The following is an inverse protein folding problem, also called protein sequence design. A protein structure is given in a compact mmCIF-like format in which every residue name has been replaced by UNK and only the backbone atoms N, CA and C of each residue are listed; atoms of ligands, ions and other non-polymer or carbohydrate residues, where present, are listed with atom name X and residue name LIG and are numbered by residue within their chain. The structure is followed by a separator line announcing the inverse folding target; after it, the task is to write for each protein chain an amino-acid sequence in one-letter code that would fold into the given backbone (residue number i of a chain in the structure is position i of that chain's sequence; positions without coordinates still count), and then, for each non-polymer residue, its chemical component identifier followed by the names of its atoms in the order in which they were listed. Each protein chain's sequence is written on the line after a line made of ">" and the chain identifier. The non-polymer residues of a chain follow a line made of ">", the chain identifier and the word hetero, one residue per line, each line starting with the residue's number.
data_IF_703050341385
#
_entry.id   IF_703050341385
#
_cell.length_a   1.000
_cell.length_b   1.000
_cell.length_c   1.000
_cell.angle_alpha   90.00
_cell.angle_beta   90.00
_cell.angle_gamma   90.00
#
_symmetry.space_group_name_H-M   'P 1'
#
loop_
_entity.id
_entity.type
_entity.pdbx_description
1 polymer ?
#
# COMPACT_ATOMS: atom_id res chain seq x y z
N UNK A 1 45.36 -45.29 -22.74
CA UNK A 1 45.07 -44.09 -21.73
C UNK A 1 44.02 -43.69 -22.29
N UNK A 2 42.47 -43.35 -21.35
CA UNK A 2 41.18 -42.86 -21.76
C UNK A 2 41.32 -41.27 -21.24
N UNK A 3 40.64 -40.77 -22.12
CA UNK A 3 40.58 -39.02 -21.40
C UNK A 3 38.80 -39.01 -21.67
N UNK A 4 38.95 -38.09 -20.17
CA UNK A 4 37.49 -38.02 -19.51
C UNK A 4 37.32 -37.15 -20.33
N UNK A 5 35.71 -36.74 -20.63
CA UNK A 5 35.20 -35.18 -20.71
C UNK A 5 34.40 -34.38 -19.40
N UNK A 6 35.32 -33.74 -19.32
CA UNK A 6 35.12 -32.61 -18.18
C UNK A 6 33.87 -31.71 -18.78
N UNK A 7 32.43 -32.12 -18.31
CA UNK A 7 31.44 -31.26 -18.93
C UNK A 7 31.32 -30.17 -17.76
N UNK A 8 31.65 -28.74 -17.42
CA UNK A 8 31.44 -27.98 -16.94
C UNK A 8 29.58 -28.00 -16.50
N UNK A 9 28.83 -28.46 -15.77
CA UNK A 9 27.48 -28.04 -15.35
C UNK A 9 27.83 -26.45 -15.32
N UNK A 10 26.87 -26.24 -15.64
CA UNK A 10 26.40 -24.61 -15.39
C UNK A 10 24.94 -24.88 -14.07
N UNK A 11 24.98 -24.51 -13.18
CA UNK A 11 23.84 -23.90 -12.11
C UNK A 11 23.13 -23.63 -12.21
N UNK A 12 22.08 -23.60 -13.33
CA UNK A 12 21.08 -22.91 -13.97
C UNK A 12 20.48 -23.05 -12.58
N UNK A 13 20.91 -21.32 -11.36
CA UNK A 13 19.59 -21.61 -10.24
C UNK A 13 18.39 -20.89 -11.02
N UNK A 14 17.42 -21.70 -10.40
CA UNK A 14 16.06 -21.47 -10.79
C UNK A 14 15.68 -19.98 -9.84
N UNK A 15 14.44 -19.29 -9.17
CA UNK A 15 14.07 -18.60 -8.11
C UNK A 15 13.65 -19.95 -6.99
N UNK A 16 13.76 -19.88 -6.23
CA UNK A 16 12.66 -20.33 -5.08
C UNK A 16 10.81 -20.04 -5.17
N UNK A 17 10.24 -21.21 -4.94
CA UNK A 17 8.67 -20.93 -4.75
C UNK A 17 8.46 -20.18 -3.99
N UNK A 18 7.94 -18.87 -4.49
CA UNK A 18 7.19 -18.30 -3.39
C UNK A 18 5.97 -19.03 -2.70
N UNK A 19 4.82 -19.53 -3.06
CA UNK A 19 4.27 -20.45 -2.50
C UNK A 19 4.57 -21.79 -2.37
N UNK A 20 3.97 -22.70 -1.72
CA UNK A 20 4.16 -24.09 -1.48
C UNK A 20 3.14 -24.49 -2.86
N UNK A 21 2.58 -26.26 -2.18
CA UNK A 21 2.28 -27.00 -3.10
C UNK A 21 0.84 -27.01 -2.63
N UNK A 22 0.16 -26.28 -1.97
CA UNK A 22 -1.38 -26.18 -1.48
C UNK A 22 -1.73 -24.91 -1.45
N UNK A 23 -1.16 -23.85 -1.99
CA UNK A 23 -1.13 -22.13 -2.27
C UNK A 23 -1.00 -21.56 -1.44
N UNK A 24 -0.48 -21.63 -0.17
CA UNK A 24 -0.13 -20.85 0.81
C UNK A 24 0.85 -20.20 0.34
N UNK A 25 1.74 -19.11 1.56
CA UNK A 25 3.09 -18.87 1.81
C UNK A 25 4.14 -19.53 2.51
N UNK A 26 4.96 -20.08 1.12
CA UNK A 26 6.35 -20.32 1.82
C UNK A 26 7.07 -20.20 3.08
N UNK A 27 7.33 -20.68 3.70
CA UNK A 27 7.94 -20.51 5.01
C UNK A 27 9.18 -19.02 4.57
N UNK A 28 9.73 -19.19 4.28
CA UNK A 28 10.83 -18.09 3.78
C UNK A 28 9.93 -16.77 3.22
N UNK A 29 8.74 -16.58 2.22
CA UNK A 29 8.24 -15.75 2.39
C UNK A 29 7.54 -15.40 3.32
N UNK A 30 6.55 -16.08 4.52
CA UNK A 30 6.11 -15.71 5.57
C UNK A 30 7.07 -15.47 6.54
N UNK A 31 7.80 -15.64 6.65
CA UNK A 31 9.16 -15.25 7.63
C UNK A 31 9.72 -13.42 7.22
N UNK A 32 9.61 -13.07 5.84
CA UNK A 32 10.48 -11.90 5.08
C UNK A 32 8.95 -11.06 5.58
N UNK A 33 7.60 -11.46 4.92
CA UNK A 33 6.08 -10.35 5.18
C UNK A 33 6.39 -10.08 6.92
N UNK A 34 6.14 -11.10 7.78
CA UNK A 34 6.54 -10.81 9.04
C UNK A 34 7.25 -10.18 9.66
N UNK A 35 9.07 -10.20 9.05
CA UNK A 35 9.77 -9.17 9.29
C UNK A 35 9.48 -7.65 8.69
N UNK A 36 9.23 -7.71 7.48
CA UNK A 36 8.61 -6.07 6.33
C UNK A 36 7.00 -5.60 7.49
N UNK A 37 6.33 -6.60 7.72
CA UNK A 37 5.14 -5.87 8.56
C UNK A 37 5.31 -5.16 10.06
N UNK A 38 6.41 -6.08 11.09
CA UNK A 38 6.81 -5.55 12.02
C UNK A 38 7.34 -4.42 11.95
N UNK A 39 8.50 -4.29 10.84
CA UNK A 39 9.14 -2.69 11.11
C UNK A 39 8.53 -1.82 10.66
N UNK A 40 6.76 -2.22 9.62
CA UNK A 40 6.23 -0.63 9.58
C UNK A 40 5.03 -0.45 10.95
N UNK A 41 4.80 -2.15 11.51
CA UNK A 41 3.71 -1.31 12.59
C UNK A 41 4.69 -1.11 14.19
N UNK A 42 6.27 -0.99 13.94
CA UNK A 42 7.18 -0.68 14.82
C UNK A 42 7.08 0.84 14.38
N UNK A 43 6.78 1.45 13.41
CA UNK A 43 6.81 2.94 13.30
C UNK A 43 5.38 4.09 13.92
N UNK A 44 6.12 4.80 15.16
CA UNK A 44 5.09 5.49 16.53
C UNK A 44 5.23 7.19 15.88
N UNK A 45 6.53 7.15 14.60
CA UNK A 45 6.51 9.17 14.50
C UNK A 45 5.95 9.00 13.11
N UNK A 46 5.31 8.50 12.53
CA UNK A 46 4.36 8.97 11.40
C UNK A 46 3.59 10.41 11.53
N UNK A 47 3.27 10.95 10.53
CA UNK A 47 2.36 11.88 10.09
C UNK A 47 0.68 11.08 9.98
N UNK A 48 -0.31 12.17 10.57
CA UNK A 48 -1.49 11.51 10.72
C UNK A 48 -2.13 11.77 9.05
N UNK A 49 -2.79 10.25 8.94
CA UNK A 49 -2.98 10.15 7.04
C UNK A 49 -4.64 10.84 7.15
N UNK A 50 -4.48 11.49 6.06
CA UNK A 50 -6.22 12.05 6.11
C UNK A 50 -7.20 10.71 6.05
N UNK A 51 -8.27 10.85 6.41
CA UNK A 51 -9.92 10.47 6.60
C UNK A 51 -10.14 9.73 5.32
N UNK A 52 -9.46 8.64 4.94
CA UNK A 52 -10.42 8.23 3.53
C UNK A 52 -12.10 7.76 3.96
N UNK A 53 -12.54 8.34 2.88
CA UNK A 53 -14.38 8.03 3.35
C UNK A 53 -14.35 6.46 2.56
N UNK A 54 -15.54 6.47 3.13
CA UNK A 54 -15.54 4.45 3.03
C UNK A 54 -15.00 3.93 4.53
N UNK A 55 -13.92 4.07 4.35
CA UNK A 55 -13.06 3.60 5.61
C UNK A 55 -13.65 3.75 7.06
N UNK A 56 -14.57 4.73 7.35
CA UNK A 56 -14.98 5.43 8.55
C UNK A 56 -15.94 4.42 9.30
N UNK A 57 -16.49 3.58 8.88
CA UNK A 57 -17.45 2.57 9.41
C UNK A 57 -17.08 1.75 9.94
N UNK A 58 -16.21 1.44 11.02
CA UNK A 58 -15.87 0.75 11.83
C UNK A 58 -16.01 -0.33 12.78
N UNK A 59 -17.60 -0.14 13.27
CA UNK A 59 -18.36 -0.88 13.80
C UNK A 59 -18.70 -2.39 13.35
N UNK A 60 -18.30 -2.76 12.14
CA UNK A 60 -18.26 -4.19 11.91
C UNK A 60 -17.08 -5.26 11.89
N UNK A 61 -16.01 -4.39 12.19
CA UNK A 61 -14.78 -4.53 12.77
C UNK A 61 -13.91 -5.07 14.35
N UNK A 62 -13.65 -5.92 14.33
CA UNK A 62 -13.38 -6.50 16.23
C UNK A 62 -12.02 -5.82 16.38
N UNK A 63 -12.12 -5.29 17.97
CA UNK A 63 -11.25 -4.44 17.82
C UNK A 63 -9.59 -5.10 17.84
N UNK A 64 -9.03 -4.63 17.73
CA UNK A 64 -7.75 -4.99 17.98
C UNK A 64 -7.27 -5.02 19.72
N UNK A 65 -6.53 -6.06 19.90
CA UNK A 65 -6.01 -6.83 20.99
C UNK A 65 -4.99 -6.17 21.50
N UNK A 66 -4.89 -6.29 22.86
CA UNK A 66 -3.60 -4.97 23.35
C UNK A 66 -2.23 -6.14 22.85
N UNK A 67 -1.58 -4.56 22.55
CA UNK A 67 -0.24 -5.20 21.99
C UNK A 67 0.04 -5.74 20.34
N UNK A 68 -1.85 -5.87 19.45
CA UNK A 68 -1.69 -6.32 18.35
C UNK A 68 -0.71 -5.26 17.34
N UNK A 69 -0.06 -5.84 16.58
CA UNK A 69 0.97 -4.83 15.52
C UNK A 69 -0.17 -4.99 14.41
N UNK A 70 -0.28 -4.23 14.13
CA UNK A 70 -1.12 -3.59 12.73
C UNK A 70 -1.02 -2.47 12.31
N UNK A 71 -1.22 -2.25 11.06
CA UNK A 71 -1.14 -0.97 9.95
C UNK A 71 -2.56 -0.13 9.77
N UNK A 72 -2.31 1.07 10.63
CA UNK A 72 -2.88 1.83 9.90
C UNK A 72 -2.78 2.47 8.94
N UNK A 73 -3.64 3.74 7.63
CA UNK A 73 -3.34 4.71 6.80
C UNK A 73 -2.20 4.61 7.18
N UNK A 74 -1.62 5.71 7.74
CA UNK A 74 -0.53 6.48 7.90
C UNK A 74 0.97 5.38 7.53
N UNK A 75 0.88 3.98 8.14
CA UNK A 75 1.89 3.04 7.91
C UNK A 75 1.58 2.54 6.76
N UNK A 76 0.37 2.11 6.28
CA UNK A 76 0.06 1.40 5.00
C UNK A 76 0.55 2.65 3.74
N UNK A 77 0.26 4.16 3.68
CA UNK A 77 0.62 4.76 3.31
C UNK A 77 2.29 4.70 2.53
N UNK A 78 3.44 4.56 4.08
CA UNK A 78 4.44 4.34 4.28
C UNK A 78 5.26 3.31 3.71
N UNK A 79 4.58 2.12 3.63
CA UNK A 79 4.88 0.84 2.82
C UNK A 79 4.76 0.77 1.74
N UNK A 80 3.61 1.50 1.14
CA UNK A 80 3.51 1.82 -0.50
C UNK A 80 4.16 2.65 -0.79
N UNK A 81 5.03 3.89 0.22
CA UNK A 81 5.82 5.15 -0.48
C UNK A 81 7.60 3.99 -0.54
N UNK A 82 7.47 3.63 0.60
CA UNK A 82 9.12 3.03 0.34
C UNK A 82 8.84 1.71 -0.59
N UNK A 83 8.03 1.02 -1.29
CA UNK A 83 8.03 0.05 -1.74
C UNK A 83 7.53 0.28 -3.48
N UNK A 84 6.73 1.09 -3.53
CA UNK A 84 6.26 1.20 -4.55
C UNK A 84 6.41 3.09 -5.64
N UNK A 85 7.23 3.68 -4.34
CA UNK A 85 7.49 5.27 -4.79
C UNK A 85 6.47 5.84 -4.87
N UNK A 86 5.05 5.59 -3.97
CA UNK A 86 3.50 6.77 -4.11
C UNK A 86 3.13 5.96 -2.81
N UNK A 87 2.32 6.82 -2.64
CA UNK A 87 1.68 6.42 -1.43
C UNK A 87 0.37 5.79 -1.78
N UNK A 88 -0.24 5.32 -1.22
CA UNK A 88 -1.45 4.33 -1.59
C UNK A 88 -2.80 5.36 -1.47
N UNK A 89 -3.11 4.98 -2.74
CA UNK A 89 -4.73 6.23 -2.88
C UNK A 89 -6.09 5.44 -2.16
N UNK A 90 -7.24 6.39 -2.03
CA UNK A 90 -8.11 6.22 -0.78
C UNK A 90 -8.97 4.73 -1.39
N UNK A 91 -8.94 3.95 -2.59
CA UNK A 91 -10.14 3.03 -3.82
C UNK A 91 -9.03 1.98 -3.22
N UNK A 92 -7.71 1.79 -3.22
CA UNK A 92 -6.96 0.74 -2.58
C UNK A 92 -6.50 0.37 -1.00
N UNK A 93 -6.88 1.73 -0.42
CA UNK A 93 -6.78 1.24 0.70
C UNK A 93 -8.72 1.29 1.30
N UNK A 94 -9.86 1.15 1.01
CA UNK A 94 -10.94 0.74 0.95
C UNK A 94 -10.90 -0.85 0.00
N UNK A 95 -10.59 -1.00 -0.91
CA UNK A 95 -10.38 -2.05 -1.02
C UNK A 95 -9.75 -3.78 0.01
N UNK A 96 -8.26 -2.51 0.76
CA UNK A 96 -7.49 -3.64 1.23
C UNK A 96 -8.59 -3.70 2.82
N UNK A 97 -9.26 -2.46 3.24
CA UNK A 97 -10.46 -2.90 4.47
C UNK A 97 -11.39 -4.13 4.07
N UNK A 98 -12.17 -3.72 2.91
CA UNK A 98 -13.49 -4.79 2.74
C UNK A 98 -12.85 -5.78 2.80
N UNK A 99 -10.91 -6.11 1.84
CA UNK A 99 -10.91 -7.65 1.40
C UNK A 99 -10.26 -8.46 2.51
N UNK A 100 -9.54 -7.78 3.08
CA UNK A 100 -8.49 -8.35 3.97
C UNK A 100 -8.42 -8.09 5.67
N UNK A 101 -8.17 -9.59 6.75
CA UNK A 101 -8.28 -8.90 8.15
C UNK A 101 -7.65 -7.91 8.79
N UNK A 102 -8.71 -6.95 8.49
CA UNK A 102 -8.75 -5.51 9.22
C UNK A 102 -9.49 -5.55 11.07
N UNK A 103 -8.49 -4.82 11.44
CA UNK A 103 -9.29 -4.64 13.29
C UNK A 103 -9.64 -3.11 13.00
N UNK A 104 -10.43 -2.72 14.28
CA UNK A 104 -10.83 -1.12 14.62
C UNK A 104 -9.52 -0.79 16.11
N UNK A 105 -8.56 -0.30 15.53
CA UNK A 105 -7.55 0.72 16.68
C UNK A 105 -7.99 2.20 17.14
N UNK A 106 -7.81 2.95 17.97
CA UNK A 106 -8.06 3.82 18.10
C UNK A 106 -7.54 5.22 17.51
N UNK A 107 -7.69 6.22 17.19
CA UNK A 107 -6.57 7.25 16.57
C UNK A 107 -6.76 8.71 16.83
N UNK A 108 -6.42 8.77 18.25
CA UNK A 108 -5.88 9.69 18.95
C UNK A 108 -5.67 11.26 18.29
N UNK A 109 -5.21 11.40 16.82
CA UNK A 109 -5.46 12.30 15.96
C UNK A 109 -6.61 12.97 15.73
N UNK A 110 -7.45 12.17 15.76
CA UNK A 110 -8.77 12.84 15.08
C UNK A 110 -9.61 12.68 16.02
N UNK A 111 -9.47 12.31 17.44
CA UNK A 111 -10.66 12.86 17.73
C UNK A 111 -10.50 11.79 19.81
N UNK A 112 -11.14 11.71 20.59
CA UNK A 112 -11.57 10.85 21.57
C UNK A 112 -12.58 10.00 20.97
N UNK A 113 -12.30 8.73 21.05
CA UNK A 113 -13.29 7.62 20.94
C UNK A 113 -13.14 7.17 19.31
N UNK A 114 -12.49 8.08 18.60
CA UNK A 114 -12.68 7.66 17.37
C UNK A 114 -11.57 6.51 16.91
N UNK A 115 -11.85 5.48 16.25
CA UNK A 115 -11.23 4.64 15.67
C UNK A 115 -10.86 4.88 14.04
N UNK A 116 -10.40 4.01 13.46
CA UNK A 116 -9.80 3.42 12.26
C UNK A 116 -9.60 2.00 12.05
N UNK A 117 -9.76 1.70 10.59
CA UNK A 117 -9.20 0.62 10.66
C UNK A 117 -7.67 0.53 10.40
N UNK A 118 -6.93 -0.84 10.59
CA UNK A 118 -5.88 -1.10 10.66
C UNK A 118 -5.26 -2.75 9.93
N UNK A 119 -5.22 -2.96 9.41
CA UNK A 119 -4.26 -4.06 8.77
C UNK A 119 -4.18 -5.03 9.79
N UNK A 120 -4.03 -6.08 10.05
CA UNK A 120 -3.63 -6.90 10.75
C UNK A 120 -2.37 -8.46 10.15
N UNK A 121 -1.71 -8.83 10.68
CA UNK A 121 -0.47 -9.28 10.05
C UNK A 121 -1.02 -10.66 9.57
N UNK A 122 -1.98 -11.17 9.34
CA UNK A 122 -2.95 -12.08 9.17
C UNK A 122 -3.88 -11.60 7.52
N UNK A 123 -3.94 -10.49 7.77
CA UNK A 123 -4.39 -9.43 6.38
C UNK A 123 -3.78 -9.03 5.50
N UNK A 124 -1.97 -8.97 6.30
CA UNK A 124 -1.35 -8.63 5.12
C UNK A 124 -0.86 -9.80 4.46
N UNK A 125 -0.73 -11.17 5.02
CA UNK A 125 -0.34 -12.28 4.72
C UNK A 125 -1.39 -12.65 3.41
N UNK A 126 -3.10 -12.70 3.61
CA UNK A 126 -3.86 -12.76 2.81
C UNK A 126 -3.94 -12.03 1.79
N UNK A 127 -3.48 -10.41 1.93
CA UNK A 127 -3.04 -9.64 0.80
C UNK A 127 -1.92 -10.09 -0.48
N UNK A 128 -1.06 -10.90 0.10
CA UNK A 128 0.39 -11.39 -0.54
C UNK A 128 0.01 -12.82 -1.23
N UNK A 129 -0.85 -13.49 -0.51
CA UNK A 129 -1.30 -14.80 -0.96
C UNK A 129 -1.92 -15.07 -2.20
N UNK A 130 -3.19 -13.30 -2.44
CA UNK A 130 -3.89 -13.23 -3.53
C UNK A 130 -2.83 -12.85 -4.74
N UNK A 131 -1.85 -11.65 -4.60
CA UNK A 131 -1.45 -11.35 -4.93
C UNK A 131 -0.28 -12.20 -5.75
N UNK A 132 0.45 -12.82 -4.89
CA UNK A 132 1.59 -13.66 -5.43
C UNK A 132 0.72 -15.02 -5.98
N UNK A 133 -0.79 -15.84 -5.84
CA UNK A 133 -1.36 -16.58 -7.02
C UNK A 133 -1.72 -16.05 -8.03
N UNK A 134 -2.10 -14.73 -7.89
CA UNK A 134 -2.30 -13.63 -9.57
C UNK A 134 -0.89 -13.25 -10.10
N UNK A 135 -0.36 -12.70 -9.54
CA UNK A 135 1.05 -12.56 -10.65
C UNK A 135 1.96 -12.34 -9.35
N UNK A 136 2.51 -13.31 -9.58
CA UNK A 136 3.97 -13.48 -8.45
C UNK A 136 5.03 -12.81 -9.14
N UNK A 137 4.56 -12.25 -10.32
CA UNK A 137 5.78 -10.72 -10.66
C UNK A 137 5.85 -9.75 -10.00
N UNK A 138 4.49 -9.26 -9.13
CA UNK A 138 4.56 -8.39 -8.51
C UNK A 138 5.08 -8.20 -6.74
N UNK A 139 4.89 -9.53 -6.04
CA UNK A 139 5.97 -10.14 -5.17
C UNK A 139 7.22 -9.87 -5.34
N UNK A 140 7.39 -10.26 -6.54
CA UNK A 140 8.99 -9.95 -7.17
C UNK A 140 9.79 -8.81 -6.80
N UNK A 141 8.75 -7.68 -6.96
CA UNK A 141 8.94 -6.69 -7.59
C UNK A 141 9.36 -5.72 -5.71
N UNK A 142 8.37 -6.04 -4.87
CA UNK A 142 8.23 -6.27 -3.86
C UNK A 142 9.42 -6.40 -3.04
N UNK A 143 9.65 -7.74 -2.87
CA UNK A 143 10.97 -8.53 -2.89
C UNK A 143 12.37 -7.71 -3.20
N UNK A 144 12.41 -7.13 -4.52
CA UNK A 144 13.30 -6.64 -4.88
C UNK A 144 13.73 -4.90 -4.64
N UNK A 145 12.55 -4.87 -4.29
CA UNK A 145 12.71 -3.00 -3.50
C UNK A 145 13.32 -3.16 -2.06
N UNK A 146 12.16 -3.85 -1.33
CA UNK A 146 13.21 -4.47 -0.32
C UNK A 146 15.03 -5.14 -0.03
N UNK A 147 15.33 -5.37 -0.92
CA UNK A 147 16.53 -5.34 -1.51
C UNK A 147 16.66 -7.28 -1.28
N UNK A 148 15.99 -8.28 -1.41
CA UNK A 148 16.27 -9.53 -1.65
C UNK A 148 16.82 -9.79 -3.16
N UNK A 149 17.45 -10.91 -3.15
CA UNK A 149 17.60 -11.97 -4.66
C UNK A 149 16.51 -12.43 -4.68
N UNK A 150 16.78 -13.36 -5.91
CA UNK A 150 16.22 -14.35 -6.15
C UNK A 150 15.80 -15.86 -5.57
N UNK A 151 16.87 -16.19 -4.31
CA UNK A 151 16.69 -17.06 -3.03
C UNK A 151 16.29 -16.83 -2.25
N UNK A 152 15.60 -15.03 -1.74
CA UNK A 152 15.13 -14.88 -0.71
C UNK A 152 16.21 -14.55 0.18
N UNK A 153 17.29 -14.21 -0.22
CA UNK A 153 18.19 -13.59 0.54
C UNK A 153 18.65 -12.16 0.87
N UNK A 154 19.10 -11.24 1.71
CA UNK A 154 18.77 -10.13 1.89
C UNK A 154 20.04 -9.67 1.35
N UNK A 155 20.56 -8.75 -0.03
CA UNK A 155 21.95 -8.97 -0.52
C UNK A 155 22.40 -7.58 0.80
N UNK A 156 23.37 -7.97 1.08
CA UNK A 156 24.35 -7.25 1.96
C UNK A 156 24.69 -6.05 0.86
N UNK A 157 24.35 -4.96 1.07
CA UNK A 157 24.94 -4.16 0.68
C UNK A 157 26.49 -3.60 0.84
N UNK A 158 26.86 -3.91 -0.49
CA UNK A 158 28.70 -2.83 -0.45
C UNK A 158 28.10 -1.54 -0.69
N UNK A 159 28.74 -0.56 -0.42
CA UNK A 159 28.17 0.50 -0.64
C UNK A 159 28.67 0.78 -1.90
N UNK A 160 27.54 1.67 -2.91
CA UNK A 160 28.16 1.71 -4.20
C UNK A 160 26.63 1.85 -5.13
N UNK A 161 26.93 3.51 -5.38
CA UNK A 161 26.80 4.00 -6.15
C UNK A 161 24.84 4.16 -6.54
N UNK A 162 24.10 4.96 -6.58
CA UNK A 162 23.64 5.61 -7.86
C UNK A 162 21.98 5.48 -7.47
N UNK A 163 21.07 6.31 -7.24
CA UNK A 163 19.69 6.74 -7.57
C UNK A 163 19.96 7.17 -8.60
N UNK A 164 19.05 6.80 -9.68
CA UNK A 164 18.82 7.69 -11.28
C UNK A 164 17.81 8.49 -11.20
N UNK A 165 17.50 9.11 -10.25
CA UNK A 165 16.82 10.13 -10.55
C UNK A 165 16.60 10.76 -11.85
N UNK A 166 15.24 10.24 -12.51
CA UNK A 166 14.61 10.74 -13.79
C UNK A 166 14.06 11.84 -14.32
N UNK A 167 14.62 13.01 -14.31
CA UNK A 167 14.24 14.62 -14.61
C UNK A 167 13.14 14.18 -16.01
N UNK A 168 12.04 14.66 -15.45
CA UNK A 168 11.17 14.92 -16.66
C UNK A 168 11.13 16.30 -16.90
N UNK A 169 11.54 17.11 -17.59
CA UNK A 169 11.60 18.59 -17.97
C UNK A 169 10.37 18.96 -18.31
N UNK A 170 9.83 20.01 -18.51
CA UNK A 170 8.09 21.12 -19.12
C UNK A 170 8.44 21.47 -20.15
N UNK A 171 7.85 21.57 -21.07
CA UNK A 171 7.74 22.15 -22.81
C UNK A 171 6.60 21.44 -22.84
N UNK A 172 5.33 21.77 -23.70
CA UNK A 172 4.74 23.40 -23.91
C UNK A 172 3.25 22.59 -23.98
N UNK A 173 2.12 23.09 -24.50
CA UNK A 173 1.95 24.25 -25.27
C UNK A 173 0.58 25.20 -24.36
N UNK A 174 0.05 26.33 -24.46
CA UNK A 174 -1.15 27.21 -24.49
C UNK A 174 -2.01 26.82 -25.49
N UNK A 175 -3.54 26.70 -24.94
CA UNK A 175 -4.54 27.21 -25.72
C UNK A 175 -5.88 27.85 -24.91
N UNK A 176 -5.62 29.00 -24.34
CA UNK A 176 -6.49 30.31 -23.89
C UNK A 176 -7.41 30.16 -25.12
N UNK A 177 -8.81 30.07 -24.89
CA UNK A 177 -9.89 30.40 -25.85
C UNK A 177 -10.68 30.75 -25.02
N UNK A 178 -11.55 31.99 -24.38
CA UNK A 178 -12.96 32.35 -24.29
C UNK A 178 -13.97 31.40 -24.61
N UNK A 179 -14.70 31.39 -23.74
CA UNK A 179 -16.52 31.51 -23.54
C UNK A 179 -17.00 32.05 -22.16
N UNK A 180 -16.92 33.53 -22.38
CA UNK A 180 -17.59 34.17 -22.12
C UNK A 180 -18.51 34.52 -20.75
N UNK A 181 -18.93 35.64 -20.05
CA UNK A 181 -19.47 35.74 -18.96
C UNK A 181 -20.32 36.66 -19.24
N UNK A 182 -21.63 36.95 -19.18
CA UNK A 182 -22.70 37.88 -19.47
C UNK A 182 -24.19 36.98 -18.80
N UNK A 183 -25.11 37.56 -18.01
CA UNK A 183 -24.73 38.96 -17.54
C UNK A 183 -26.01 39.85 -18.71
N UNK A 184 -27.61 39.54 -17.80
CA UNK A 184 -28.32 40.00 -18.64
C UNK A 184 -29.24 40.14 -17.25
N UNK A 185 -30.21 41.14 -16.36
CA UNK A 185 -30.83 41.51 -16.13
C UNK A 185 -31.84 41.22 -15.73
N UNK A 186 -32.85 40.75 -14.97
CA UNK A 186 -34.25 40.72 -14.79
C UNK A 186 -34.80 40.92 -13.36
N UNK A 187 -35.74 41.81 -13.02
CA UNK A 187 -36.45 42.02 -11.74
C UNK A 187 -37.43 41.53 -11.79
N UNK A 188 -38.75 42.42 -10.75
CA UNK A 188 -39.89 42.02 -10.24
C UNK A 188 -40.01 40.61 -10.27
N UNK A 189 -40.95 40.25 -8.61
CA UNK A 189 -41.28 41.57 -7.95
C UNK A 189 -42.21 40.91 -6.48
N UNK A 190 -42.24 41.67 -5.43
CA UNK A 190 -42.73 41.96 -4.66
C UNK A 190 -44.05 41.11 -4.14
N UNK A 191 -44.34 40.00 -2.97
CA UNK A 191 -45.04 40.18 -2.27
C UNK A 191 -45.08 39.91 -1.04
N UNK A 192 -45.62 40.75 -0.22
CA UNK A 192 -46.15 40.24 1.03
C UNK A 192 -47.53 39.38 1.03
N UNK A 193 -47.72 38.45 2.38
CA UNK A 193 -48.72 38.53 3.22
C UNK A 193 -48.60 37.55 4.60
N UNK A 194 -48.12 38.12 5.65
CA UNK A 194 -48.58 38.15 6.87
C UNK A 194 -49.46 36.93 7.40
N UNK A 195 -49.04 36.55 8.46
CA UNK A 195 -49.56 37.06 9.93
C UNK A 195 -50.26 35.90 10.50
N UNK A 196 -49.94 36.20 11.70
CA UNK A 196 -51.16 35.17 12.99
C UNK A 196 -52.73 35.21 12.33
N UNK A 197 -53.40 33.93 12.68
CA UNK A 197 -53.66 33.54 13.45
C UNK A 197 -54.02 32.12 14.50
#
# INVERSE_FOLDING_TARGET
>A
MSSAPSSTVASSSSPVDLLDHEGALSDSLYTILRSTFSHYASLTTLPPAPVTKGATETDELDQANEGEECLTRARLNRFAFETNGKEMDDETFVEIYEYFHCVSVPEPTLGEGVRVPALTFKGFTQLYELQTSAEESETWKDLKAWGYNEKLELKKEVEGEGKKEEEVEEEVVEKIGELKIGGDEKEEGEKEEKEEK
#
